data_IF_133068457185
#
_entry.id   IF_133068457185
#
_cell.length_a   1.000
_cell.length_b   1.000
_cell.length_c   1.000
_cell.angle_alpha   90.00
_cell.angle_beta   90.00
_cell.angle_gamma   90.00
#
_symmetry.space_group_name_H-M   'P 1'
#
loop_
_entity.id
_entity.type
_entity.pdbx_description
1 polymer ?
2 water ?
#
# COMPACT_ATOMS: atom_id res chain seq x y z
N UNK A 1 1.19 -18.83 -15.25
CA UNK A 1 0.86 -18.66 -13.83
C UNK A 1 0.02 -17.38 -13.58
N UNK A 2 -1.03 -17.48 -12.76
CA UNK A 2 -1.78 -16.31 -12.36
C UNK A 2 -1.32 -15.87 -10.97
N UNK A 3 -1.26 -14.56 -10.76
CA UNK A 3 -0.96 -14.03 -9.43
C UNK A 3 -1.94 -12.90 -9.12
N UNK A 4 -2.09 -12.61 -7.83
CA UNK A 4 -2.84 -11.45 -7.35
C UNK A 4 -1.89 -10.58 -6.52
N UNK A 5 -1.90 -9.28 -6.81
CA UNK A 5 -1.05 -8.29 -6.11
C UNK A 5 -1.96 -7.36 -5.32
N UNK A 6 -2.12 -7.60 -4.02
CA UNK A 6 -3.01 -6.78 -3.21
C UNK A 6 -2.44 -5.40 -2.92
N UNK A 7 -3.33 -4.49 -2.60
CA UNK A 7 -2.98 -3.15 -2.16
C UNK A 7 -2.56 -3.13 -0.68
N UNK A 8 -2.12 -1.98 -0.22
CA UNK A 8 -1.93 -1.74 1.23
C UNK A 8 -2.52 -0.40 1.59
N UNK A 9 -2.81 -0.22 2.88
CA UNK A 9 -3.05 1.10 3.47
C UNK A 9 -2.10 1.26 4.67
N UNK A 10 -1.81 2.50 5.02
CA UNK A 10 -1.04 2.74 6.25
C UNK A 10 -2.07 2.89 7.37
N UNK A 11 -2.11 1.89 8.24
CA UNK A 11 -3.07 1.85 9.32
C UNK A 11 -2.55 2.70 10.49
N UNK A 12 -2.55 4.02 10.28
CA UNK A 12 -1.83 4.94 11.15
C UNK A 12 -0.45 5.25 10.60
N UNK A 13 -0.04 6.51 10.75
CA UNK A 13 1.27 6.98 10.32
C UNK A 13 1.62 8.18 11.17
N UNK A 14 2.70 8.01 11.93
CA UNK A 14 3.16 9.11 12.79
C UNK A 14 4.54 9.55 12.35
N UNK A 15 4.69 10.86 12.19
CA UNK A 15 5.97 11.45 11.80
C UNK A 15 6.63 11.82 13.12
N UNK A 16 7.76 11.17 13.43
CA UNK A 16 8.32 11.23 14.80
C UNK A 16 9.19 12.46 15.00
N UNK A 17 9.99 12.76 13.98
CA UNK A 17 10.92 13.90 13.97
C UNK A 17 11.62 13.92 12.61
N UNK A 18 12.39 14.97 12.34
CA UNK A 18 13.26 14.98 11.17
C UNK A 18 14.62 14.43 11.59
N UNK A 19 15.11 13.46 10.83
CA UNK A 19 16.36 12.75 11.13
C UNK A 19 17.61 13.57 10.86
N UNK A 20 18.74 13.15 11.46
CA UNK A 20 20.04 13.76 11.18
C UNK A 20 20.34 13.71 9.68
N UNK A 21 19.86 12.67 9.00
CA UNK A 21 19.96 12.57 7.54
C UNK A 21 18.98 13.43 6.71
N UNK A 22 18.12 14.21 7.36
CA UNK A 22 17.17 15.07 6.67
C UNK A 22 15.85 14.45 6.19
N UNK A 23 15.67 13.14 6.38
CA UNK A 23 14.36 12.55 6.13
C UNK A 23 13.55 12.50 7.40
N UNK A 24 12.26 12.24 7.28
CA UNK A 24 11.42 12.13 8.44
C UNK A 24 11.37 10.68 8.92
N UNK A 25 11.62 10.50 10.22
CA UNK A 25 11.41 9.23 10.90
C UNK A 25 9.93 8.97 11.10
N UNK A 26 9.49 7.79 10.64
CA UNK A 26 8.09 7.41 10.76
C UNK A 26 7.92 6.25 11.69
N UNK A 27 6.72 6.14 12.21
CA UNK A 27 6.24 4.90 12.79
C UNK A 27 4.88 4.67 12.18
N UNK A 28 4.74 3.55 11.50
CA UNK A 28 3.52 3.37 10.70
C UNK A 28 3.24 1.89 10.55
N UNK A 29 1.95 1.56 10.36
CA UNK A 29 1.56 0.16 10.21
C UNK A 29 1.16 -0.05 8.78
N UNK A 30 1.63 -1.15 8.17
CA UNK A 30 1.18 -1.48 6.82
C UNK A 30 0.17 -2.61 6.90
N UNK A 31 -1.02 -2.40 6.33
CA UNK A 31 -2.08 -3.41 6.34
C UNK A 31 -2.42 -3.82 4.88
N UNK A 32 -2.32 -5.11 4.51
CA UNK A 32 -2.81 -5.53 3.19
C UNK A 32 -4.30 -5.23 3.05
N UNK A 33 -4.73 -4.88 1.83
CA UNK A 33 -6.15 -4.68 1.54
C UNK A 33 -6.44 -5.55 0.35
N UNK A 34 -7.64 -6.16 0.30
CA UNK A 34 -7.90 -7.25 -0.65
C UNK A 34 -8.08 -6.85 -2.15
N UNK A 35 -8.25 -5.57 -2.44
CA UNK A 35 -8.30 -5.10 -3.83
C UNK A 35 -6.95 -5.45 -4.45
N UNK A 36 -6.94 -6.14 -5.60
CA UNK A 36 -5.68 -6.68 -6.12
C UNK A 36 -5.59 -6.55 -7.64
N UNK A 37 -4.39 -6.22 -8.13
CA UNK A 37 -4.09 -6.32 -9.55
C UNK A 37 -3.99 -7.80 -9.89
N UNK A 38 -4.30 -8.14 -11.15
CA UNK A 38 -4.12 -9.48 -11.66
C UNK A 38 -2.89 -9.53 -12.58
N UNK A 39 -2.04 -10.55 -12.41
CA UNK A 39 -0.86 -10.71 -13.26
C UNK A 39 -0.92 -12.11 -13.83
N UNK A 40 -0.59 -12.21 -15.12
CA UNK A 40 -0.35 -13.52 -15.74
C UNK A 40 1.15 -13.52 -16.08
N UNK A 41 1.85 -14.53 -15.58
CA UNK A 41 3.30 -14.66 -15.75
C UNK A 41 3.59 -16.07 -16.30
N UNK A 42 4.13 -16.13 -17.51
CA UNK A 42 4.34 -17.41 -18.19
C UNK A 42 5.74 -17.49 -18.76
N UNK A 43 6.40 -18.64 -18.62
CA UNK A 43 7.75 -18.78 -19.15
C UNK A 43 7.70 -18.92 -20.67
N UNK A 44 8.65 -18.36 -21.37
CA UNK A 44 8.77 -18.63 -22.82
C UNK A 44 10.26 -18.79 -23.12
N UNK A 45 10.60 -19.11 -24.36
CA UNK A 45 11.98 -19.50 -24.63
C UNK A 45 12.97 -18.33 -24.43
N UNK A 46 12.57 -17.15 -24.87
CA UNK A 46 13.45 -15.98 -24.81
C UNK A 46 12.71 -14.67 -24.66
N UNK A 47 13.42 -13.68 -24.11
CA UNK A 47 13.00 -12.29 -24.11
C UNK A 47 12.14 -11.94 -22.92
N UNK A 48 12.03 -10.64 -22.64
CA UNK A 48 11.15 -10.16 -21.59
C UNK A 48 10.00 -9.35 -22.24
N UNK A 49 8.81 -9.98 -22.29
CA UNK A 49 7.63 -9.40 -22.92
C UNK A 49 6.64 -8.93 -21.86
N UNK A 50 6.44 -7.63 -21.80
CA UNK A 50 5.71 -7.03 -20.69
C UNK A 50 4.59 -6.13 -21.18
N UNK A 51 3.37 -6.38 -20.68
CA UNK A 51 2.25 -5.50 -20.97
C UNK A 51 1.73 -4.92 -19.67
N UNK A 52 1.82 -3.60 -19.54
CA UNK A 52 1.20 -2.89 -18.44
C UNK A 52 1.58 -1.41 -18.50
N UNK A 53 1.11 -0.62 -17.53
CA UNK A 53 1.35 0.83 -17.56
C UNK A 53 2.83 1.12 -17.42
N UNK A 54 3.27 2.21 -18.05
CA UNK A 54 4.63 2.74 -17.90
C UNK A 54 5.73 1.95 -18.59
N UNK A 55 5.38 0.85 -19.29
CA UNK A 55 6.35 0.06 -20.03
C UNK A 55 7.59 -0.27 -19.20
N UNK A 56 8.78 0.11 -19.70
CA UNK A 56 10.05 -0.29 -19.08
C UNK A 56 10.35 0.35 -17.74
N UNK A 57 9.65 1.43 -17.44
CA UNK A 57 9.78 2.10 -16.15
C UNK A 57 8.90 1.48 -15.05
N UNK A 58 7.99 0.56 -15.41
CA UNK A 58 7.14 -0.13 -14.42
C UNK A 58 8.02 -0.90 -13.45
N UNK A 59 7.79 -0.81 -12.12
CA UNK A 59 8.64 -1.53 -11.17
C UNK A 59 8.66 -3.04 -11.41
N UNK A 60 7.54 -3.57 -11.87
CA UNK A 60 7.42 -5.00 -12.16
C UNK A 60 8.29 -5.41 -13.34
N UNK A 61 8.42 -4.52 -14.34
CA UNK A 61 9.33 -4.76 -15.45
C UNK A 61 10.77 -4.83 -14.93
N UNK A 62 11.14 -3.86 -14.11
CA UNK A 62 12.47 -3.83 -13.52
C UNK A 62 12.71 -5.06 -12.63
N UNK A 63 11.68 -5.48 -11.88
CA UNK A 63 11.80 -6.71 -11.10
C UNK A 63 12.16 -7.91 -11.97
N UNK A 64 11.47 -8.05 -13.09
CA UNK A 64 11.68 -9.20 -13.96
C UNK A 64 13.10 -9.16 -14.53
N UNK A 65 13.52 -7.97 -14.95
CA UNK A 65 14.85 -7.79 -15.54
C UNK A 65 15.96 -8.13 -14.56
N UNK A 66 15.81 -7.64 -13.33
CA UNK A 66 16.75 -7.96 -12.24
C UNK A 66 16.78 -9.42 -11.91
N UNK A 67 15.61 -10.04 -11.84
CA UNK A 67 15.55 -11.48 -11.54
C UNK A 67 16.30 -12.32 -12.59
N UNK A 68 15.96 -12.07 -13.85
CA UNK A 68 16.47 -12.89 -14.95
C UNK A 68 17.97 -12.76 -14.99
N UNK A 69 18.46 -11.55 -14.72
CA UNK A 69 19.91 -11.30 -14.59
C UNK A 69 20.51 -12.12 -13.45
N UNK A 70 19.91 -12.05 -12.27
CA UNK A 70 20.41 -12.77 -11.10
C UNK A 70 20.39 -14.27 -11.29
N UNK A 71 19.45 -14.76 -12.12
CA UNK A 71 19.25 -16.20 -12.28
C UNK A 71 20.08 -16.80 -13.43
N UNK A 72 20.89 -15.96 -14.09
CA UNK A 72 21.73 -16.45 -15.18
C UNK A 72 21.00 -16.61 -16.49
N UNK A 73 19.99 -15.76 -16.71
CA UNK A 73 19.19 -15.75 -17.94
C UNK A 73 18.69 -17.18 -18.32
N UNK A 74 17.85 -17.78 -17.46
CA UNK A 74 17.36 -19.15 -17.66
C UNK A 74 16.33 -19.30 -18.78
N UNK A 75 15.79 -18.19 -19.25
CA UNK A 75 14.82 -18.22 -20.34
C UNK A 75 14.04 -16.91 -20.32
N UNK A 76 13.01 -16.83 -21.16
CA UNK A 76 12.21 -15.61 -21.20
C UNK A 76 10.93 -15.69 -20.38
N UNK A 77 10.22 -14.58 -20.36
CA UNK A 77 8.96 -14.54 -19.64
C UNK A 77 8.00 -13.57 -20.35
N UNK A 78 6.72 -13.88 -20.28
CA UNK A 78 5.69 -12.95 -20.72
C UNK A 78 4.90 -12.60 -19.46
N UNK A 79 4.72 -11.31 -19.25
CA UNK A 79 3.98 -10.78 -18.10
C UNK A 79 2.91 -9.87 -18.62
N UNK A 80 1.69 -10.12 -18.16
CA UNK A 80 0.57 -9.20 -18.39
C UNK A 80 0.13 -8.71 -17.03
N UNK A 81 -0.01 -7.40 -16.90
CA UNK A 81 -0.43 -6.75 -15.68
C UNK A 81 -1.76 -6.07 -15.96
N UNK A 82 -2.81 -6.53 -15.29
CA UNK A 82 -4.11 -5.86 -15.34
C UNK A 82 -4.38 -5.07 -14.05
N UNK A 83 -4.31 -3.75 -14.16
CA UNK A 83 -4.43 -2.89 -12.98
C UNK A 83 -5.86 -2.83 -12.48
N UNK A 84 -6.03 -3.10 -11.19
CA UNK A 84 -7.28 -2.75 -10.47
C UNK A 84 -7.04 -1.67 -9.43
N UNK A 85 -5.80 -1.53 -8.96
CA UNK A 85 -5.46 -0.53 -7.95
C UNK A 85 -5.01 0.76 -8.59
N UNK A 86 -5.59 1.89 -8.18
CA UNK A 86 -5.10 3.18 -8.69
C UNK A 86 -3.67 3.49 -8.25
N UNK A 87 -2.97 4.18 -9.13
CA UNK A 87 -1.54 4.41 -9.01
C UNK A 87 -1.23 5.75 -8.32
N UNK A 88 -0.18 5.79 -7.50
CA UNK A 88 0.24 7.04 -6.83
C UNK A 88 -0.73 7.67 -5.83
N UNK A 89 -1.45 6.80 -5.13
CA UNK A 89 -2.53 7.18 -4.24
C UNK A 89 -2.32 6.68 -2.83
N UNK A 90 -1.14 6.12 -2.56
CA UNK A 90 -0.80 5.61 -1.22
C UNK A 90 -1.15 4.15 -1.03
N UNK A 91 -1.41 3.48 -2.16
CA UNK A 91 -1.94 2.10 -2.10
C UNK A 91 -0.94 1.01 -2.47
N UNK A 92 0.23 1.40 -2.98
CA UNK A 92 1.34 0.48 -3.19
C UNK A 92 1.20 -0.57 -4.30
N UNK A 93 0.29 -0.33 -5.24
CA UNK A 93 0.04 -1.29 -6.34
C UNK A 93 1.28 -1.68 -7.10
N UNK A 94 2.11 -0.69 -7.43
CA UNK A 94 3.32 -0.93 -8.21
C UNK A 94 4.28 -1.83 -7.44
N UNK A 95 4.47 -1.53 -6.14
CA UNK A 95 5.35 -2.38 -5.33
C UNK A 95 4.81 -3.81 -5.22
N UNK A 96 3.50 -3.93 -5.07
CA UNK A 96 2.88 -5.24 -4.94
C UNK A 96 3.03 -6.04 -6.26
N UNK A 97 2.83 -5.35 -7.38
CA UNK A 97 3.06 -5.92 -8.72
C UNK A 97 4.44 -6.52 -8.84
N UNK A 98 5.45 -5.74 -8.44
CA UNK A 98 6.84 -6.19 -8.52
C UNK A 98 7.13 -7.38 -7.61
N UNK A 99 6.54 -7.36 -6.42
CA UNK A 99 6.70 -8.51 -5.51
C UNK A 99 6.14 -9.77 -6.15
N UNK A 100 4.97 -9.66 -6.79
CA UNK A 100 4.37 -10.88 -7.33
C UNK A 100 5.19 -11.39 -8.52
N UNK A 101 5.76 -10.47 -9.30
CA UNK A 101 6.63 -10.88 -10.41
C UNK A 101 7.86 -11.63 -9.86
N UNK A 102 8.47 -11.10 -8.81
CA UNK A 102 9.57 -11.79 -8.15
C UNK A 102 9.19 -13.18 -7.69
N UNK A 103 8.01 -13.29 -7.04
CA UNK A 103 7.59 -14.57 -6.48
C UNK A 103 7.25 -15.54 -7.60
N UNK A 104 6.66 -15.02 -8.67
CA UNK A 104 6.31 -15.89 -9.80
C UNK A 104 7.55 -16.46 -10.47
N UNK A 105 8.55 -15.60 -10.65
CA UNK A 105 9.79 -16.01 -11.32
C UNK A 105 10.59 -16.95 -10.43
N UNK A 106 10.51 -16.73 -9.11
CA UNK A 106 11.11 -17.68 -8.17
C UNK A 106 10.56 -19.10 -8.37
N UNK A 107 9.25 -19.20 -8.56
CA UNK A 107 8.63 -20.50 -8.80
C UNK A 107 8.95 -21.06 -10.18
N UNK A 108 8.99 -20.20 -11.18
CA UNK A 108 9.15 -20.66 -12.56
C UNK A 108 10.59 -21.01 -12.87
N UNK A 109 11.51 -20.22 -12.31
CA UNK A 109 12.92 -20.33 -12.62
C UNK A 109 13.76 -20.33 -11.35
N UNK A 110 13.64 -21.41 -10.56
CA UNK A 110 14.37 -21.48 -9.29
C UNK A 110 15.87 -21.42 -9.54
N UNK A 111 16.58 -20.56 -8.79
CA UNK A 111 18.04 -20.36 -9.00
C UNK A 111 18.76 -19.79 -7.79
N UNK A 112 18.20 -20.01 -6.61
CA UNK A 112 18.77 -19.46 -5.37
C UNK A 112 18.96 -17.94 -5.42
N UNK A 113 18.09 -17.26 -6.16
CA UNK A 113 18.10 -15.81 -6.15
C UNK A 113 17.59 -15.30 -4.81
N UNK A 114 18.28 -14.31 -4.23
CA UNK A 114 17.86 -13.69 -2.96
C UNK A 114 16.77 -12.65 -3.28
N UNK A 115 15.49 -13.00 -3.11
CA UNK A 115 14.44 -12.06 -3.50
C UNK A 115 14.42 -10.78 -2.69
N UNK A 116 14.79 -10.88 -1.42
CA UNK A 116 14.75 -9.72 -0.59
C UNK A 116 15.82 -8.73 -0.96
N UNK A 117 16.98 -9.22 -1.36
CA UNK A 117 18.04 -8.36 -1.89
C UNK A 117 17.55 -7.63 -3.15
N UNK A 118 16.93 -8.37 -4.08
CA UNK A 118 16.35 -7.71 -5.25
C UNK A 118 15.29 -6.68 -4.84
N UNK A 119 14.45 -7.03 -3.88
CA UNK A 119 13.37 -6.14 -3.44
C UNK A 119 13.92 -4.85 -2.85
N UNK A 120 14.98 -4.97 -2.06
CA UNK A 120 15.58 -3.77 -1.51
C UNK A 120 16.25 -2.88 -2.56
N UNK A 121 16.80 -3.49 -3.60
CA UNK A 121 17.30 -2.78 -4.77
C UNK A 121 16.18 -2.00 -5.43
N UNK A 122 15.02 -2.64 -5.60
CA UNK A 122 13.87 -1.98 -6.24
C UNK A 122 13.32 -0.90 -5.32
N UNK A 123 13.39 -1.14 -4.01
CA UNK A 123 13.00 -0.15 -3.02
C UNK A 123 11.49 -0.05 -2.83
N UNK A 124 11.01 1.16 -2.52
CA UNK A 124 9.60 1.41 -2.22
C UNK A 124 9.07 0.37 -1.23
N UNK A 125 7.95 -0.28 -1.55
CA UNK A 125 7.37 -1.25 -0.63
C UNK A 125 7.49 -2.70 -1.09
N UNK A 126 8.46 -2.98 -1.96
CA UNK A 126 8.58 -4.34 -2.50
C UNK A 126 8.93 -5.33 -1.39
N UNK A 127 9.91 -5.04 -0.51
CA UNK A 127 10.19 -5.99 0.59
C UNK A 127 8.92 -6.25 1.45
N UNK A 128 8.11 -5.23 1.71
CA UNK A 128 6.87 -5.42 2.47
C UNK A 128 5.93 -6.40 1.78
N UNK A 129 5.66 -6.17 0.49
CA UNK A 129 4.75 -7.08 -0.19
C UNK A 129 5.22 -8.52 -0.29
N UNK A 130 6.54 -8.76 -0.27
CA UNK A 130 7.00 -10.13 -0.27
C UNK A 130 6.56 -10.90 0.99
N UNK A 131 6.33 -10.20 2.11
CA UNK A 131 5.95 -10.83 3.39
C UNK A 131 4.58 -11.52 3.38
N UNK A 132 3.66 -10.95 2.62
CA UNK A 132 2.28 -11.46 2.53
C UNK A 132 1.49 -11.28 3.83
N UNK A 133 1.84 -10.28 4.63
CA UNK A 133 1.09 -10.04 5.88
C UNK A 133 1.35 -8.63 6.35
N UNK A 134 0.72 -8.22 7.47
CA UNK A 134 0.93 -6.84 7.91
C UNK A 134 2.32 -6.61 8.48
N UNK A 135 2.70 -5.36 8.66
CA UNK A 135 3.99 -5.06 9.27
C UNK A 135 3.95 -3.74 10.02
N UNK A 136 4.78 -3.66 11.04
CA UNK A 136 5.03 -2.41 11.74
C UNK A 136 6.36 -1.87 11.24
N UNK A 137 6.37 -0.59 10.89
CA UNK A 137 7.51 -0.03 10.18
C UNK A 137 8.06 1.20 10.84
N UNK A 138 9.40 1.31 10.78
CA UNK A 138 10.09 2.50 11.27
C UNK A 138 11.05 2.99 10.20
N UNK A 139 12.01 3.86 10.57
CA UNK A 139 12.87 4.50 9.61
C UNK A 139 12.08 5.40 8.68
N UNK A 140 12.24 5.28 7.36
CA UNK A 140 11.40 6.05 6.41
C UNK A 140 10.20 5.23 5.94
N UNK A 141 9.94 4.13 6.66
CA UNK A 141 8.90 3.20 6.27
C UNK A 141 9.43 1.86 5.79
N UNK A 142 10.77 1.74 5.71
CA UNK A 142 11.42 0.53 5.20
C UNK A 142 11.87 -0.49 6.23
N UNK A 143 11.89 -0.10 7.51
CA UNK A 143 12.37 -0.97 8.59
C UNK A 143 11.19 -1.73 9.15
N UNK A 144 11.07 -3.00 8.79
CA UNK A 144 9.85 -3.74 9.01
C UNK A 144 9.97 -4.77 10.12
N UNK A 145 8.87 -4.93 10.84
CA UNK A 145 8.67 -6.03 11.76
C UNK A 145 7.29 -6.64 11.45
N UNK A 146 7.18 -7.95 11.23
CA UNK A 146 5.87 -8.56 10.93
C UNK A 146 4.86 -8.32 12.04
N UNK A 147 3.59 -8.17 11.65
CA UNK A 147 2.52 -7.86 12.59
C UNK A 147 1.27 -8.60 12.15
N UNK A 148 0.67 -9.34 13.08
CA UNK A 148 -0.54 -10.08 12.76
C UNK A 148 -1.70 -9.12 12.89
N UNK A 149 -2.47 -8.97 11.82
CA UNK A 149 -3.62 -8.09 11.87
C UNK A 149 -4.88 -8.92 11.75
N UNK A 150 -5.88 -8.64 12.61
CA UNK A 150 -7.19 -9.30 12.45
C UNK A 150 -7.80 -8.87 11.10
N UNK A 151 -8.37 -9.77 10.31
CA UNK A 151 -9.03 -9.35 9.07
C UNK A 151 -10.35 -8.66 9.40
N UNK A 152 -10.54 -7.47 8.85
CA UNK A 152 -11.75 -6.67 9.13
C UNK A 152 -12.29 -6.04 7.86
N UNK A 153 -13.60 -5.87 7.80
CA UNK A 153 -14.21 -5.22 6.63
C UNK A 153 -13.89 -3.74 6.58
N UNK A 154 -13.59 -3.29 5.37
CA UNK A 154 -13.14 -1.91 5.14
C UNK A 154 -13.51 -1.38 3.75
N UNK A 155 -13.36 -0.07 3.59
CA UNK A 155 -13.65 0.60 2.34
C UNK A 155 -12.45 1.44 2.02
N UNK A 156 -12.03 1.39 0.76
CA UNK A 156 -11.00 2.31 0.27
C UNK A 156 -11.64 3.25 -0.72
N UNK A 157 -11.32 4.54 -0.61
CA UNK A 157 -11.89 5.54 -1.50
C UNK A 157 -10.78 6.36 -2.13
N UNK A 158 -10.91 6.61 -3.44
CA UNK A 158 -9.91 7.36 -4.20
C UNK A 158 -10.54 8.62 -4.81
N UNK A 159 -10.18 9.80 -4.32
CA UNK A 159 -10.79 11.02 -4.82
C UNK A 159 -10.18 11.59 -6.13
N UNK A 160 -9.06 11.04 -6.63
CA UNK A 160 -8.38 11.64 -7.80
C UNK A 160 -7.74 13.02 -7.55
N UNK A 161 -6.97 13.13 -6.48
CA UNK A 161 -6.30 14.38 -6.14
C UNK A 161 -4.80 14.13 -5.95
N UNK A 162 -4.09 14.04 -7.08
CA UNK A 162 -2.67 13.74 -7.05
C UNK A 162 -1.81 14.98 -6.93
N UNK A 163 -0.89 14.96 -5.98
CA UNK A 163 0.27 15.87 -5.93
C UNK A 163 1.55 15.03 -5.78
N UNK A 164 2.72 15.56 -6.16
CA UNK A 164 3.96 14.80 -5.96
C UNK A 164 4.18 14.45 -4.49
N UNK A 165 4.64 13.24 -4.22
CA UNK A 165 4.70 12.79 -2.83
C UNK A 165 5.65 13.58 -1.91
N UNK A 166 6.79 14.10 -2.41
CA UNK A 166 7.66 14.93 -1.58
C UNK A 166 7.03 16.22 -1.02
N UNK A 167 6.04 16.75 -1.74
CA UNK A 167 5.30 17.94 -1.32
C UNK A 167 4.74 17.80 0.09
N UNK A 168 3.99 16.73 0.35
CA UNK A 168 3.35 16.59 1.67
C UNK A 168 4.42 16.49 2.75
N UNK A 169 5.54 15.81 2.45
CA UNK A 169 6.64 15.78 3.41
C UNK A 169 7.35 17.14 3.64
N UNK A 170 7.57 17.89 2.56
CA UNK A 170 8.19 19.23 2.68
C UNK A 170 7.31 20.17 3.50
N UNK A 171 5.99 19.91 3.46
CA UNK A 171 5.01 20.74 4.14
C UNK A 171 4.87 20.41 5.63
N UNK A 172 5.47 19.30 6.07
CA UNK A 172 5.40 18.89 7.46
C UNK A 172 6.14 19.89 8.37
N UNK A 173 5.58 20.17 9.54
CA UNK A 173 6.24 21.08 10.48
C UNK A 173 6.40 20.43 11.86
N UNK A 174 7.34 20.91 12.67
CA UNK A 174 7.53 20.34 14.00
C UNK A 174 6.23 20.22 14.80
N UNK A 175 5.26 21.08 14.52
CA UNK A 175 4.00 20.99 15.25
C UNK A 175 3.15 19.78 14.85
N UNK A 176 3.52 19.13 13.76
CA UNK A 176 2.86 17.93 13.24
C UNK A 176 3.44 16.64 13.81
N UNK A 177 4.60 16.72 14.46
CA UNK A 177 5.32 15.52 14.96
C UNK A 177 4.48 14.80 16.00
N UNK A 178 4.40 13.47 15.93
CA UNK A 178 3.64 12.70 16.89
C UNK A 178 4.46 11.69 17.71
N UNK A 179 3.83 11.03 18.69
CA UNK A 179 4.50 9.95 19.42
C UNK A 179 4.41 8.68 18.57
N UNK A 180 4.93 7.57 19.08
CA UNK A 180 4.72 6.28 18.45
C UNK A 180 3.23 5.96 18.47
N UNK A 181 2.80 5.19 17.48
CA UNK A 181 1.42 4.68 17.47
C UNK A 181 1.28 3.63 18.57
N UNK A 182 0.15 3.60 19.27
CA UNK A 182 -0.08 2.57 20.28
C UNK A 182 -0.56 1.30 19.56
N UNK A 183 0.41 0.51 19.12
CA UNK A 183 0.14 -0.62 18.23
C UNK A 183 -0.88 -1.62 18.82
N UNK A 184 -0.66 -2.05 20.07
CA UNK A 184 -1.55 -3.04 20.65
C UNK A 184 -2.98 -2.54 20.80
N UNK A 185 -3.12 -1.30 21.25
CA UNK A 185 -4.41 -0.66 21.38
C UNK A 185 -5.12 -0.50 20.02
N UNK A 186 -4.36 -0.22 18.96
CA UNK A 186 -4.96 -0.16 17.61
C UNK A 186 -5.50 -1.53 17.20
N UNK A 187 -4.69 -2.58 17.40
CA UNK A 187 -5.13 -3.95 17.08
C UNK A 187 -6.41 -4.33 17.86
N UNK A 188 -6.42 -3.97 19.14
CA UNK A 188 -7.57 -4.25 20.00
C UNK A 188 -8.81 -3.54 19.46
N UNK A 189 -8.64 -2.27 19.07
CA UNK A 189 -9.76 -1.51 18.56
C UNK A 189 -10.31 -2.10 17.26
N UNK A 190 -9.43 -2.59 16.39
CA UNK A 190 -9.88 -3.27 15.19
C UNK A 190 -10.74 -4.51 15.51
N UNK A 191 -10.25 -5.37 16.41
CA UNK A 191 -10.91 -6.63 16.66
C UNK A 191 -12.24 -6.40 17.41
N UNK A 192 -12.30 -5.32 18.18
CA UNK A 192 -13.49 -4.98 18.97
C UNK A 192 -14.49 -4.11 18.24
N UNK A 193 -14.09 -3.62 17.06
CA UNK A 193 -14.96 -2.77 16.27
C UNK A 193 -15.15 -1.39 16.85
N UNK A 194 -14.12 -0.86 17.50
CA UNK A 194 -14.13 0.50 18.05
C UNK A 194 -13.37 1.50 17.15
N UNK A 195 -13.39 2.79 17.50
CA UNK A 195 -12.58 3.81 16.84
C UNK A 195 -11.10 3.60 17.23
N UNK A 196 -10.22 3.27 16.29
CA UNK A 196 -8.81 3.05 16.68
C UNK A 196 -8.07 4.31 17.13
N UNK A 197 -7.22 4.20 18.16
CA UNK A 197 -6.38 5.36 18.54
C UNK A 197 -5.18 5.53 17.60
N UNK A 198 -5.49 5.73 16.33
CA UNK A 198 -4.45 6.12 15.39
C UNK A 198 -4.69 7.52 14.75
N UNK A 199 -3.72 7.96 13.95
CA UNK A 199 -3.74 9.25 13.26
C UNK A 199 -2.79 9.13 12.08
N UNK A 200 -2.81 10.15 11.20
CA UNK A 200 -1.82 10.23 10.16
C UNK A 200 -1.30 11.66 10.23
N UNK A 201 -0.06 11.80 10.65
CA UNK A 201 0.54 13.11 10.87
C UNK A 201 0.56 13.93 9.57
N UNK A 202 0.56 13.24 8.43
CA UNK A 202 0.57 13.92 7.13
C UNK A 202 -0.76 14.64 6.83
N UNK A 203 -1.81 14.27 7.56
CA UNK A 203 -3.09 14.98 7.44
C UNK A 203 -3.00 16.44 7.95
N UNK A 204 -2.03 16.70 8.84
CA UNK A 204 -1.74 18.06 9.28
C UNK A 204 -1.52 19.01 8.11
N UNK A 205 -0.40 18.87 7.41
CA UNK A 205 -0.15 19.68 6.20
C UNK A 205 -1.20 19.42 5.12
N UNK A 206 -1.59 18.16 4.88
CA UNK A 206 -2.46 17.89 3.72
C UNK A 206 -3.81 18.62 3.85
N UNK A 207 -4.41 18.60 5.04
CA UNK A 207 -5.73 19.24 5.20
C UNK A 207 -5.65 20.77 5.23
N UNK A 208 -4.51 21.28 5.71
CA UNK A 208 -4.24 22.72 5.65
C UNK A 208 -4.13 23.18 4.18
N UNK A 209 -3.35 22.44 3.39
CA UNK A 209 -3.15 22.82 1.98
C UNK A 209 -4.35 22.50 1.11
N UNK A 210 -5.00 21.36 1.38
CA UNK A 210 -6.08 20.89 0.53
C UNK A 210 -7.35 20.62 1.32
N UNK A 211 -8.08 21.67 1.69
CA UNK A 211 -9.28 21.49 2.54
C UNK A 211 -10.35 20.59 1.93
N UNK A 212 -10.35 20.39 0.60
CA UNK A 212 -11.19 19.38 -0.06
C UNK A 212 -11.09 18.02 0.66
N UNK A 213 -9.90 17.69 1.16
CA UNK A 213 -9.67 16.42 1.84
C UNK A 213 -10.49 16.18 3.12
N UNK A 214 -10.78 17.24 3.86
CA UNK A 214 -11.65 17.16 5.05
C UNK A 214 -13.07 16.78 4.70
N UNK A 215 -13.54 17.28 3.54
CA UNK A 215 -14.85 16.92 3.02
C UNK A 215 -14.89 15.43 2.66
N UNK A 216 -13.79 14.92 2.07
CA UNK A 216 -13.71 13.46 1.80
C UNK A 216 -13.88 12.67 3.10
N UNK A 217 -13.14 13.05 4.13
CA UNK A 217 -13.23 12.34 5.39
C UNK A 217 -14.63 12.42 5.99
N UNK A 218 -15.19 13.62 6.05
CA UNK A 218 -16.55 13.79 6.56
C UNK A 218 -17.60 12.94 5.87
N UNK A 219 -17.51 12.83 4.55
CA UNK A 219 -18.44 12.03 3.79
C UNK A 219 -18.37 10.55 4.18
N UNK A 220 -17.15 10.04 4.38
CA UNK A 220 -16.95 8.65 4.78
C UNK A 220 -17.43 8.40 6.22
N UNK A 221 -17.18 9.36 7.11
CA UNK A 221 -17.67 9.28 8.49
C UNK A 221 -19.20 9.19 8.52
N UNK A 222 -19.86 9.98 7.66
CA UNK A 222 -21.33 10.05 7.63
C UNK A 222 -21.98 8.74 7.20
N UNK A 223 -21.25 7.92 6.45
CA UNK A 223 -21.74 6.59 6.03
C UNK A 223 -21.50 5.54 7.09
N UNK A 224 -21.06 5.99 8.26
CA UNK A 224 -20.87 5.08 9.37
C UNK A 224 -19.50 4.42 9.49
N UNK A 225 -18.53 4.82 8.67
CA UNK A 225 -17.20 4.20 8.69
C UNK A 225 -16.40 4.74 9.87
N UNK A 226 -15.66 3.86 10.54
CA UNK A 226 -14.84 4.26 11.70
C UNK A 226 -13.39 4.42 11.28
N UNK A 227 -12.61 5.19 12.05
CA UNK A 227 -11.16 5.21 11.84
C UNK A 227 -10.77 5.70 10.45
N UNK A 228 -11.52 6.67 9.93
CA UNK A 228 -11.24 7.16 8.58
C UNK A 228 -9.94 7.94 8.54
N UNK A 229 -9.04 7.50 7.65
CA UNK A 229 -7.72 8.11 7.53
C UNK A 229 -7.37 8.22 6.08
N UNK A 230 -6.64 9.29 5.74
CA UNK A 230 -5.90 9.30 4.48
C UNK A 230 -4.80 8.24 4.61
N UNK A 231 -4.57 7.46 3.53
CA UNK A 231 -3.57 6.40 3.58
C UNK A 231 -2.21 6.93 3.22
N UNK A 232 -1.31 6.98 4.20
CA UNK A 232 0.02 7.51 3.99
C UNK A 232 0.02 8.91 3.40
N UNK A 233 0.79 9.11 2.34
CA UNK A 233 0.84 10.42 1.71
C UNK A 233 -0.34 10.70 0.78
N UNK A 234 -1.25 9.73 0.62
CA UNK A 234 -2.53 9.97 -0.01
C UNK A 234 -2.47 9.90 -1.53
N UNK A 235 -3.56 10.22 -2.24
CA UNK A 235 -4.77 10.78 -1.66
C UNK A 235 -5.88 9.78 -1.33
N UNK A 236 -5.62 8.48 -1.49
CA UNK A 236 -6.67 7.51 -1.10
C UNK A 236 -6.89 7.55 0.41
N UNK A 237 -8.13 7.25 0.79
CA UNK A 237 -8.59 7.15 2.18
C UNK A 237 -9.07 5.71 2.43
N UNK A 238 -9.09 5.30 3.70
CA UNK A 238 -9.84 4.08 4.04
C UNK A 238 -10.66 4.33 5.31
N UNK A 239 -11.64 3.46 5.54
CA UNK A 239 -12.46 3.49 6.74
C UNK A 239 -12.84 2.07 7.07
N UNK A 240 -13.16 1.83 8.34
CA UNK A 240 -13.57 0.50 8.83
C UNK A 240 -15.10 0.39 8.94
N UNK A 241 -15.62 -0.76 8.51
CA UNK A 241 -17.05 -0.96 8.36
C UNK A 241 -17.54 -1.87 9.47
N UNK A 242 -18.86 -1.92 9.67
CA UNK A 242 -19.38 -2.76 10.76
C UNK A 242 -19.40 -4.23 10.34
N UNK A 243 -19.41 -4.49 9.04
CA UNK A 243 -19.52 -5.81 8.46
C UNK A 243 -19.42 -5.73 6.93
N UNK A 244 -19.38 -6.87 6.26
CA UNK A 244 -19.22 -6.87 4.79
C UNK A 244 -20.35 -6.18 3.99
N UNK A 245 -21.63 -6.28 4.41
CA UNK A 245 -22.70 -5.60 3.68
C UNK A 245 -22.56 -4.08 3.86
N UNK A 246 -22.21 -3.66 5.08
CA UNK A 246 -22.00 -2.23 5.32
C UNK A 246 -20.86 -1.69 4.43
N UNK A 247 -19.72 -2.41 4.40
CA UNK A 247 -18.65 -2.01 3.49
C UNK A 247 -19.15 -1.89 2.03
N UNK A 248 -19.89 -2.89 1.55
CA UNK A 248 -20.38 -2.84 0.18
C UNK A 248 -21.27 -1.62 -0.10
N UNK A 249 -22.21 -1.36 0.82
CA UNK A 249 -23.16 -0.26 0.67
C UNK A 249 -22.50 1.11 0.78
N UNK A 250 -21.52 1.24 1.68
CA UNK A 250 -20.79 2.50 1.82
C UNK A 250 -19.93 2.77 0.59
N UNK A 251 -19.28 1.72 0.07
CA UNK A 251 -18.51 1.87 -1.16
C UNK A 251 -19.40 2.30 -2.32
N UNK A 252 -20.59 1.71 -2.41
CA UNK A 252 -21.50 2.01 -3.50
C UNK A 252 -21.92 3.49 -3.45
N UNK A 253 -22.19 3.98 -2.23
CA UNK A 253 -22.58 5.38 -2.02
C UNK A 253 -21.46 6.36 -2.39
N UNK A 254 -20.22 5.97 -2.08
CA UNK A 254 -19.08 6.82 -2.35
C UNK A 254 -18.75 6.99 -3.84
N UNK A 255 -19.26 6.07 -4.67
CA UNK A 255 -18.98 6.12 -6.11
C UNK A 255 -19.49 7.38 -6.80
N UNK A 256 -20.46 8.05 -6.17
CA UNK A 256 -20.90 9.38 -6.60
C UNK A 256 -19.78 10.43 -6.66
N UNK A 257 -18.77 10.27 -5.81
CA UNK A 257 -17.75 11.30 -5.63
C UNK A 257 -16.37 10.86 -6.05
N UNK A 258 -16.23 9.60 -6.43
CA UNK A 258 -14.93 9.08 -6.81
C UNK A 258 -14.99 7.58 -6.97
N UNK A 259 -13.84 6.93 -6.85
CA UNK A 259 -13.78 5.48 -6.97
C UNK A 259 -13.71 4.86 -5.56
N UNK A 260 -14.43 3.77 -5.36
CA UNK A 260 -14.45 3.11 -4.05
C UNK A 260 -14.50 1.61 -4.17
N UNK A 261 -13.95 0.92 -3.18
CA UNK A 261 -13.95 -0.53 -3.14
C UNK A 261 -14.18 -1.02 -1.74
N UNK A 262 -15.04 -2.04 -1.61
CA UNK A 262 -15.21 -2.77 -0.35
C UNK A 262 -14.29 -3.98 -0.34
N UNK A 263 -13.72 -4.29 0.81
CA UNK A 263 -12.80 -5.42 0.88
C UNK A 263 -12.45 -5.77 2.30
N UNK A 264 -11.40 -6.55 2.45
CA UNK A 264 -10.88 -6.91 3.75
C UNK A 264 -9.52 -6.32 3.93
N UNK A 265 -9.29 -5.76 5.11
CA UNK A 265 -8.01 -5.21 5.48
C UNK A 265 -7.41 -6.23 6.46
N UNK A 266 -6.10 -6.49 6.34
CA UNK A 266 -5.40 -7.44 7.22
C UNK A 266 -5.62 -8.90 6.82
N UNK A 267 -5.34 -9.82 7.76
CA UNK A 267 -5.68 -11.24 7.55
C UNK A 267 -4.67 -12.37 7.76
N UNK A 268 -3.37 -12.05 7.77
CA UNK A 268 -2.31 -13.06 7.79
C UNK A 268 -1.91 -13.50 9.19
#
# INVERSE_FOLDING_TARGET
>A
MERLAPAKVNLGLSVRFRREDGYHELHTLFAPFSLADRLVVEPVSSGLHFQGPYGRENLAYRAASLYLEAAGQPGGVRILLEKRIPEGAGLGGGSSDAAQVLLALQALYPAEVDLFALARTLGADVPFFLLGRGAEARGVGERLKPLALPPVPAVVFFPGLRVPTPLVYRAVRPEDFGPDLPVEAILEALARGEEPPYWNSLEGPAFRLFPELKEVRGRMRALGLRGVLMSGSGSAFFGLAEGPDHARRAAEALRAWGRAWAGTLGGGDAGSGPA
#
